data_IF_567588804765
#
_entry.id   IF_567588804765
#
_cell.length_a   1.000
_cell.length_b   1.000
_cell.length_c   1.000
_cell.angle_alpha   90.00
_cell.angle_beta   90.00
_cell.angle_gamma   90.00
#
_symmetry.space_group_name_H-M   'P 1'
#
loop_
_entity.id
_entity.type
_entity.pdbx_description
1 polymer ?
#
# COMPACT_ATOMS: atom_id res chain seq x y z
N UNK A 1 20.65 1.75 2.66
CA UNK A 1 19.68 2.41 3.99
C UNK A 1 18.31 1.79 3.02
N UNK A 2 17.45 1.24 4.23
CA UNK A 2 15.99 1.37 3.89
C UNK A 2 15.17 2.44 4.44
N UNK A 3 14.06 2.35 3.64
CA UNK A 3 12.93 3.12 4.05
C UNK A 3 11.84 1.92 4.17
N UNK A 4 11.51 1.89 5.24
CA UNK A 4 10.21 0.98 6.08
C UNK A 4 8.79 2.08 6.34
N UNK A 5 7.54 1.69 6.37
CA UNK A 5 6.44 2.37 6.42
C UNK A 5 5.84 1.41 7.56
N UNK A 6 5.63 2.08 8.90
CA UNK A 6 4.25 1.75 9.63
C UNK A 6 3.24 2.33 9.84
N UNK A 7 1.97 1.35 10.14
CA UNK A 7 0.86 2.23 10.57
C UNK A 7 0.73 1.90 11.93
N UNK A 8 -0.37 2.88 12.36
CA UNK A 8 -0.43 2.80 13.95
C UNK A 8 -2.20 3.31 13.88
N UNK A 9 -2.74 2.30 15.07
CA UNK A 9 -4.31 2.47 15.43
C UNK A 9 -4.10 3.54 16.04
N UNK A 10 -4.34 4.75 16.26
CA UNK A 10 -4.53 5.72 17.06
C UNK A 10 -6.20 6.12 17.66
N UNK A 11 -6.86 5.05 17.27
CA UNK A 11 -7.97 5.00 17.71
C UNK A 11 -8.86 4.29 18.87
N UNK A 12 -9.52 4.39 19.48
CA UNK A 12 -10.67 3.97 20.59
C UNK A 12 -10.80 2.37 19.99
N UNK A 13 -11.14 2.01 18.52
CA UNK A 13 -11.96 1.08 18.35
C UNK A 13 -11.10 0.41 16.85
N UNK A 14 -11.14 -0.96 16.84
CA UNK A 14 -10.39 -2.30 16.18
C UNK A 14 -10.57 -1.07 14.56
N UNK A 15 -9.88 -1.14 13.54
CA UNK A 15 -9.63 -0.87 11.94
C UNK A 15 -9.48 -1.72 11.73
N UNK A 16 -10.62 -2.36 10.52
CA UNK A 16 -10.09 -2.83 9.37
C UNK A 16 -9.33 -2.16 8.40
N UNK A 17 -8.00 -3.02 8.16
CA UNK A 17 -6.64 -2.49 7.21
C UNK A 17 -6.58 -3.75 6.39
N UNK A 18 -5.87 -3.10 4.62
CA UNK A 18 -4.95 -3.94 4.22
C UNK A 18 -3.76 -3.39 3.81
N UNK A 19 -3.08 -4.47 3.98
CA UNK A 19 -1.54 -4.17 3.26
C UNK A 19 -1.41 -4.28 1.89
N UNK A 20 -0.10 -3.81 1.72
CA UNK A 20 0.24 -3.77 0.03
C UNK A 20 -0.50 -5.02 -0.58
N UNK A 21 -1.11 -4.69 -2.06
CA UNK A 21 -1.27 -6.05 -2.35
C UNK A 21 -0.20 -6.19 -3.76
N UNK A 22 -0.66 -6.72 -4.34
CA UNK A 22 0.48 -6.80 -5.70
C UNK A 22 -0.35 -5.38 -6.96
N UNK A 23 0.10 -4.72 -7.47
CA UNK A 23 -0.74 -3.71 -8.23
C UNK A 23 -1.18 -2.02 -7.74
N UNK A 24 -0.93 -2.72 -5.97
CA UNK A 24 -0.93 -1.21 -4.86
C UNK A 24 -0.17 -0.18 -5.21
N UNK A 25 1.28 -0.36 -5.37
CA UNK A 25 2.22 0.69 -5.64
C UNK A 25 1.67 1.49 -6.72
N UNK A 26 1.67 0.20 -8.24
CA UNK A 26 1.68 1.02 -9.52
C UNK A 26 0.00 1.55 -9.42
N UNK A 27 -0.93 1.62 -8.34
CA UNK A 27 -2.06 2.09 -8.40
C UNK A 27 -3.25 1.43 -9.51
N UNK A 28 -2.52 0.25 -9.67
CA UNK A 28 -3.90 -0.82 -10.56
C UNK A 28 -5.11 -0.96 -9.86
N UNK A 29 -5.02 -1.57 -8.34
CA UNK A 29 -5.80 -1.60 -7.53
C UNK A 29 -5.90 -0.94 -6.19
N UNK A 30 -7.03 -1.40 -5.95
CA UNK A 30 -7.05 -0.48 -4.42
C UNK A 30 -7.20 -1.54 -3.50
N UNK A 31 -6.07 -1.25 -1.98
CA UNK A 31 -5.79 -0.37 -1.86
C UNK A 31 -4.51 0.62 -2.58
N UNK A 32 -4.38 1.69 -2.94
CA UNK A 32 -3.24 2.19 -3.32
C UNK A 32 -2.55 2.39 -2.82
N UNK A 33 -1.01 2.19 -2.56
CA UNK A 33 0.08 2.49 -1.71
C UNK A 33 1.48 3.31 -2.93
N UNK A 34 1.05 4.26 -3.45
CA UNK A 34 1.79 5.09 -4.38
C UNK A 34 3.06 5.44 -4.02
N UNK A 35 4.37 5.25 -4.05
CA UNK A 35 5.33 5.97 -3.85
C UNK A 35 5.95 6.58 -4.70
N UNK A 36 6.74 7.36 -4.06
CA UNK A 36 7.51 8.52 -5.09
C UNK A 36 9.02 9.04 -4.30
N UNK A 37 9.37 8.67 -5.06
CA UNK A 37 10.82 9.29 -4.04
C UNK A 37 11.18 10.65 -5.32
N UNK A 38 11.55 11.68 -4.85
CA UNK A 38 11.47 13.16 -5.24
C UNK A 38 13.19 14.28 -4.76
N UNK A 39 13.73 14.56 -5.74
CA UNK A 39 15.30 15.38 -5.69
C UNK A 39 15.20 16.91 -6.44
N UNK A 40 14.88 18.01 -6.02
CA UNK A 40 14.73 19.43 -6.28
C UNK A 40 13.57 19.59 -6.69
N UNK A 41 12.35 18.55 -5.61
CA UNK A 41 11.16 18.90 -6.38
C UNK A 41 10.67 17.99 -7.40
N UNK A 42 11.42 17.27 -8.12
CA UNK A 42 11.32 16.83 -8.99
C UNK A 42 11.04 15.10 -8.85
N UNK A 43 10.03 14.24 -9.21
CA UNK A 43 9.87 12.39 -9.00
C UNK A 43 10.97 11.94 -9.66
N UNK A 44 12.02 11.38 -9.24
CA UNK A 44 13.07 10.82 -9.92
C UNK A 44 13.05 9.34 -9.78
N UNK A 45 11.92 8.31 -8.75
CA UNK A 45 12.20 7.40 -8.93
C UNK A 45 10.64 7.01 -8.17
N UNK A 46 9.60 6.02 -9.22
CA UNK A 46 8.15 5.52 -8.65
C UNK A 46 8.55 4.32 -8.99
N UNK A 47 7.29 3.31 -8.56
CA UNK A 47 7.21 1.56 -9.17
C UNK A 47 7.27 1.34 -10.54
N UNK A 48 8.03 0.63 -10.99
CA UNK A 48 7.80 0.12 -12.27
C UNK A 48 6.31 -0.75 -12.34
N UNK A 49 5.83 -0.57 -13.15
CA UNK A 49 4.79 -1.62 -13.81
C UNK A 49 5.40 -2.58 -14.62
N UNK A 50 5.47 -3.87 -14.00
CA UNK A 50 5.96 -5.09 -14.73
C UNK A 50 4.83 -5.78 -15.65
N UNK A 51 3.78 -6.32 -14.93
CA UNK A 51 2.74 -6.82 -15.36
C UNK A 51 1.30 -6.29 -14.74
N UNK A 52 0.71 -6.20 -15.60
CA UNK A 52 -0.79 -5.96 -15.31
C UNK A 52 -2.02 -6.97 -14.68
N UNK A 53 -1.29 -8.56 -14.61
CA UNK A 53 -1.84 -9.38 -14.17
C UNK A 53 -1.51 -9.44 -12.53
N UNK A 54 -2.76 -9.06 -12.11
CA UNK A 54 -2.95 -8.74 -10.75
C UNK A 54 -3.54 -9.79 -10.14
N UNK A 55 -3.07 -10.51 -9.11
CA UNK A 55 -3.44 -11.95 -9.13
C UNK A 55 -5.10 -11.42 -7.62
N UNK A 56 -5.84 -12.84 -7.12
CA UNK A 56 -6.83 -12.23 -6.76
C UNK A 56 -7.04 -11.50 -5.33
N UNK A 57 -7.96 -11.13 -4.99
CA UNK A 57 -8.19 -10.74 -3.43
C UNK A 57 -8.51 -11.90 -2.50
N UNK A 58 -8.10 -11.93 -1.57
CA UNK A 58 -8.23 -12.93 -0.25
C UNK A 58 -8.92 -12.34 0.74
N UNK A 59 -9.60 -13.22 1.66
CA UNK A 59 -10.02 -13.11 2.94
C UNK A 59 -9.23 -12.75 3.47
N UNK A 60 -8.15 -13.53 4.19
CA UNK A 60 -6.85 -13.27 4.21
C UNK A 60 -5.84 -11.99 4.17
N UNK A 61 -5.93 -10.75 3.22
CA UNK A 61 -5.40 -9.83 3.19
C UNK A 61 -6.29 -8.74 4.12
N UNK A 62 -7.24 -9.28 4.93
CA UNK A 62 -7.70 -8.06 5.46
C UNK A 62 -7.79 -8.21 6.82
N UNK A 63 -6.84 -7.22 7.75
CA UNK A 63 -6.39 -7.54 8.88
C UNK A 63 -7.37 -6.72 9.77
N UNK A 64 -7.78 -7.05 10.82
CA UNK A 64 -8.51 -6.31 12.32
C UNK A 64 -7.21 -5.92 12.93
N UNK A 65 -6.68 -4.43 13.16
CA UNK A 65 -5.66 -3.93 13.79
C UNK A 65 -6.76 -3.22 15.01
N UNK A 66 -6.03 -4.07 16.48
CA UNK A 66 -7.00 -3.85 17.50
C UNK A 66 -6.16 -2.10 18.25
N UNK A 67 -6.90 -1.34 18.43
CA UNK A 67 -6.26 0.44 19.28
C UNK A 67 -4.96 -0.20 19.68
N UNK A 68 -4.51 0.81 19.65
CA UNK A 68 -2.61 1.36 19.57
C UNK A 68 -1.96 0.19 19.08
N UNK A 69 -2.08 -0.74 18.32
CA UNK A 69 -1.61 -1.89 18.04
C UNK A 69 -1.23 -1.05 16.31
N UNK A 70 -0.05 -1.90 16.19
CA UNK A 70 1.18 -1.38 14.93
C UNK A 70 0.71 -2.55 14.04
N UNK A 71 0.83 -1.66 12.71
CA UNK A 71 1.15 -2.63 10.88
C UNK A 71 2.10 -2.32 10.42
N UNK A 72 2.79 -3.45 9.57
CA UNK A 72 3.58 -3.35 9.06
C UNK A 72 3.07 -3.59 7.43
N UNK A 73 2.63 -2.83 6.51
CA UNK A 73 1.75 -2.90 5.60
C UNK A 73 2.55 -3.67 4.46
N UNK A 74 3.98 -3.87 4.64
CA UNK A 74 4.81 -4.72 3.59
C UNK A 74 4.62 -6.62 4.12
N UNK A 75 4.54 -6.32 5.36
CA UNK A 75 4.29 -7.71 5.98
C UNK A 75 2.82 -8.16 5.76
N UNK A 76 2.65 -9.38 5.28
CA UNK A 76 1.68 -9.88 4.60
C UNK A 76 0.73 -10.91 5.64
N UNK A 77 1.41 -10.73 6.66
CA UNK A 77 1.09 -11.70 8.10
C UNK A 77 0.66 -13.43 7.34
N UNK A 78 1.33 -13.88 6.31
CA UNK A 78 0.98 -15.24 6.06
C UNK A 78 0.61 -14.96 4.32
N UNK A 79 0.55 -13.94 3.46
CA UNK A 79 0.32 -13.93 2.13
C UNK A 79 2.13 -13.71 1.97
N UNK A 80 2.51 -13.69 0.72
CA UNK A 80 3.70 -13.53 -0.10
C UNK A 80 3.81 -11.94 0.66
N UNK A 81 4.98 -11.38 1.37
CA UNK A 81 5.50 -9.99 1.35
C UNK A 81 5.58 -9.07 0.15
N UNK A 82 4.94 -8.21 0.45
CA UNK A 82 5.52 -6.77 -1.22
C UNK A 82 5.97 -5.50 -0.56
N UNK A 83 7.31 -5.55 -0.59
CA UNK A 83 8.02 -4.20 -0.41
C UNK A 83 7.18 -3.23 -0.95
N UNK A 84 7.60 -2.18 -0.74
CA UNK A 84 7.50 -0.68 -1.48
C UNK A 84 9.10 -0.61 -2.46
N UNK A 85 8.30 -0.95 -3.43
CA UNK A 85 9.54 -1.48 -4.76
C UNK A 85 10.54 -0.22 -4.84
N UNK A 86 9.96 0.82 -5.44
CA UNK A 86 10.27 2.26 -5.40
C UNK A 86 11.37 2.69 -3.96
N UNK A 87 10.81 2.52 -2.77
CA UNK A 87 11.88 2.81 -1.69
C UNK A 87 13.07 1.96 -1.36
N UNK A 88 12.52 0.36 -1.83
CA UNK A 88 13.39 -0.67 -1.62
C UNK A 88 14.69 -0.52 -2.92
N UNK A 89 14.71 -0.34 -3.69
CA UNK A 89 15.61 -0.87 -5.31
C UNK A 89 16.15 0.82 -5.40
N UNK A 90 15.15 2.32 -4.87
CA UNK A 90 16.37 3.35 -5.06
C UNK A 90 17.46 3.76 -4.54
N UNK A 91 18.47 3.71 -5.35
CA UNK A 91 20.12 4.42 -4.97
C UNK A 91 19.99 5.86 -5.08
N UNK A 92 20.36 6.69 -4.11
CA UNK A 92 20.84 8.19 -4.52
C UNK A 92 22.09 8.36 -5.08
N UNK A 93 21.84 8.49 -6.38
CA UNK A 93 23.15 9.22 -7.19
C UNK A 93 23.88 10.30 -6.99
N UNK A 94 23.07 11.11 -6.31
CA UNK A 94 23.54 12.68 -6.00
C UNK A 94 23.75 12.93 -4.55
N UNK A 95 24.60 14.05 -3.89
CA UNK A 95 24.21 14.39 -2.43
C UNK A 95 23.18 15.31 -2.22
N UNK A 96 22.59 15.23 -1.52
CA UNK A 96 21.36 16.42 -1.29
C UNK A 96 20.10 15.75 -0.29
N UNK A 97 18.94 16.69 -0.03
CA UNK A 97 17.98 16.24 0.40
C UNK A 97 16.96 15.46 -0.59
N UNK A 98 16.82 14.38 -0.36
CA UNK A 98 15.49 13.81 -1.38
C UNK A 98 14.53 13.45 -0.02
N UNK A 99 13.31 13.49 -0.61
CA UNK A 99 11.71 13.61 -0.11
C UNK A 99 11.49 12.00 -0.56
N UNK A 100 11.04 11.08 0.02
CA UNK A 100 10.30 9.89 0.04
C UNK A 100 8.73 10.40 0.48
N UNK A 101 7.77 9.81 0.00
CA UNK A 101 6.47 10.15 -0.02
C UNK A 101 5.99 8.59 -0.58
N UNK A 102 4.82 8.93 0.33
CA UNK A 102 3.91 7.23 0.58
C UNK A 102 2.61 7.96 0.88
N UNK A 103 1.28 7.76 -0.54
CA UNK A 103 0.56 8.09 -0.56
C UNK A 103 -0.57 6.83 -0.33
N UNK A 104 -0.87 6.51 0.45
CA UNK A 104 -2.52 5.61 0.88
C UNK A 104 -3.46 5.81 0.64
N UNK A 105 -4.34 5.41 -0.28
CA UNK A 105 -5.75 5.60 -0.74
C UNK A 105 -6.43 4.41 -0.43
N UNK A 106 -7.98 4.47 -0.15
CA UNK A 106 -8.85 3.20 0.41
C UNK A 106 -10.26 4.00 -0.50
N UNK A 107 -9.50 5.34 -1.31
CA UNK A 107 -11.14 5.70 -1.57
C UNK A 107 -11.94 5.42 -3.25
N UNK A 108 -11.58 3.94 -3.07
CA UNK A 108 -12.41 2.89 -4.40
C UNK A 108 -13.66 3.83 -4.85
N UNK A 109 -14.01 4.15 -6.37
CA UNK A 109 -15.20 4.65 -6.33
C UNK A 109 -16.01 3.57 -6.19
N UNK A 110 -15.56 2.44 -6.89
CA UNK A 110 -16.44 1.02 -6.83
C UNK A 110 -15.53 -0.16 -6.39
N UNK A 111 -16.21 -0.72 -5.15
CA UNK A 111 -15.39 -1.94 -5.04
C UNK A 111 -14.59 -3.10 -5.62
N UNK A 112 -15.37 -3.08 -6.96
CA UNK A 112 -14.31 -3.60 -7.88
C UNK A 112 -13.04 -3.84 -8.08
N UNK A 113 -12.80 -2.34 -7.90
CA UNK A 113 -11.38 -1.90 -8.01
C UNK A 113 -10.51 -2.43 -7.20
N UNK A 114 -11.03 -3.06 -5.96
CA UNK A 114 -9.96 -4.06 -5.28
C UNK A 114 -9.41 -5.03 -5.88
N UNK A 115 -10.59 -5.72 -6.45
CA UNK A 115 -10.24 -7.46 -6.85
C UNK A 115 -9.41 -6.90 -8.08
N UNK A 116 -8.70 -8.47 -8.24
CA UNK A 116 -7.50 -8.93 -8.76
C UNK A 116 -8.27 -8.75 -10.34
N UNK A 117 -7.35 -9.00 -11.59
CA UNK A 117 -7.79 -9.02 -12.75
C UNK A 117 -7.93 -10.65 -13.30
N UNK A 118 -6.86 -11.26 -12.28
CA UNK A 118 -6.65 -12.97 -12.70
C UNK A 118 -7.71 -13.41 -11.15
N UNK A 119 -7.75 -14.50 -11.54
CA UNK A 119 -8.02 -15.98 -10.56
C UNK A 119 -9.07 -14.99 -9.19
N UNK A 120 -10.01 -14.27 -9.92
CA UNK A 120 -10.77 -13.94 -8.31
C UNK A 120 -12.12 -15.00 -8.92
N UNK A 121 -12.06 -15.78 -7.52
CA UNK A 121 -13.83 -16.40 -7.43
C UNK A 121 -14.87 -15.72 -7.00
N UNK A 122 -16.12 -16.36 -8.26
CA UNK A 122 -17.18 -15.75 -8.16
C UNK A 122 -17.95 -15.93 -6.57
N UNK A 123 -17.61 -17.08 -6.01
CA UNK A 123 -18.07 -17.42 -4.63
C UNK A 123 -17.73 -16.69 -3.78
N UNK A 124 -16.91 -15.78 -3.57
CA UNK A 124 -15.58 -14.86 -2.56
C UNK A 124 -16.61 -13.73 -2.54
N UNK A 125 -17.24 -13.39 -3.88
CA UNK A 125 -17.21 -11.75 -4.05
C UNK A 125 -18.16 -11.38 -3.33
N UNK A 126 -19.49 -11.62 -2.36
CA UNK A 126 -19.85 -11.08 -1.38
C UNK A 126 -18.80 -10.58 0.09
N UNK A 127 -18.58 -11.77 0.05
CA UNK A 127 -17.91 -11.51 0.91
C UNK A 127 -16.89 -10.67 1.20
N UNK A 128 -16.13 -10.55 -0.17
CA UNK A 128 -14.99 -9.82 -0.21
C UNK A 128 -15.82 -8.14 -0.18
N UNK A 129 -16.81 -7.88 -1.01
CA UNK A 129 -17.74 -6.70 -0.86
C UNK A 129 -18.01 -6.30 0.65
N UNK A 130 -18.73 -6.97 1.16
CA UNK A 130 -18.57 -7.14 2.92
C UNK A 130 -17.01 -6.18 3.27
N UNK A 131 -15.88 -7.14 3.54
CA UNK A 131 -14.91 -6.82 4.13
C UNK A 131 -14.53 -5.42 3.39
N UNK A 132 -14.82 -5.16 2.15
CA UNK A 132 -13.96 -3.70 1.54
C UNK A 132 -15.42 -2.76 2.05
N UNK A 133 -15.96 -3.02 2.38
CA UNK A 133 -17.02 -1.97 3.10
C UNK A 133 -16.70 -1.49 4.34
N UNK A 134 -15.86 -2.42 5.66
CA UNK A 134 -15.53 -1.97 6.20
C UNK A 134 -14.08 -1.88 6.85
N UNK A 135 -13.78 -1.43 5.57
CA UNK A 135 -11.82 -0.83 5.77
C UNK A 135 -12.30 0.62 5.02
N UNK A 136 -11.95 1.43 6.42
CA UNK A 136 -12.30 3.17 6.89
C UNK A 136 -11.75 3.88 4.89
N UNK A 137 -12.75 4.88 4.70
CA UNK A 137 -12.50 5.55 3.42
C UNK A 137 -11.61 6.20 3.77
N UNK A 138 -10.72 6.86 3.01
CA UNK A 138 -9.26 7.96 2.90
C UNK A 138 -8.61 8.02 2.17
N UNK A 139 -7.70 8.95 2.30
CA UNK A 139 -6.17 9.04 2.01
C UNK A 139 -5.38 9.66 3.06
N UNK A 140 -4.26 8.90 3.12
CA UNK A 140 -3.04 9.40 3.99
C UNK A 140 -1.67 9.22 3.29
N UNK A 141 -1.02 10.57 3.46
CA UNK A 141 0.27 10.77 3.01
C UNK A 141 1.11 11.05 4.30
N UNK A 142 2.25 10.68 3.75
CA UNK A 142 3.48 10.59 4.23
C UNK A 142 4.69 10.56 3.90
N UNK A 143 5.64 11.16 4.90
CA UNK A 143 6.38 12.20 4.12
C UNK A 143 7.66 12.10 4.85
N UNK A 144 9.14 11.52 4.30
CA UNK A 144 10.17 11.73 5.15
C UNK A 144 11.36 12.39 4.48
N UNK A 145 12.28 12.95 4.37
CA UNK A 145 13.33 13.92 3.95
C UNK A 145 14.64 12.73 4.43
N UNK A 146 15.48 12.60 3.59
CA UNK A 146 16.72 11.94 3.72
C UNK A 146 17.69 12.87 3.46
N UNK A 147 18.29 13.41 3.99
CA UNK A 147 19.40 13.99 3.92
C UNK A 147 20.67 13.17 3.29
N UNK A 148 21.57 12.79 2.19
CA UNK A 148 22.71 12.08 1.78
C UNK A 148 23.92 13.17 1.46
N UNK A 149 24.92 12.70 2.55
CA UNK A 149 26.21 13.67 3.12
C UNK A 149 27.22 12.56 1.55
#
# INVERSE_FOLDING_TARGET
MGVNADWQNVSDTGVWIVGVLDGSEAGIRFPHYRTAVLFGGHVIAEPWVEDPLVGPLLESHFCLLPPGEGFDPTDSGGAASLPLTAFAQFRPAERGRYQYRLTFSTESAHPEQWFGRFGQRDDEHDLLLDLISRVPRGILTATADVTVC
#
